data_IF_935645082940
#
_entry.id   IF_935645082940
#
_cell.length_a   1.000
_cell.length_b   1.000
_cell.length_c   1.000
_cell.angle_alpha   90.00
_cell.angle_beta   90.00
_cell.angle_gamma   90.00
#
_symmetry.space_group_name_H-M   'P 1'
#
loop_
_entity.id
_entity.type
_entity.pdbx_description
1 polymer ?
#
# COMPACT_ATOMS: atom_id res chain seq x y z
N UNK A 1 19.10 -15.10 1.85
CA UNK A 1 18.13 -14.52 2.93
C UNK A 1 17.01 -14.00 1.84
N UNK A 2 16.26 -14.57 2.26
CA UNK A 2 14.62 -13.78 1.26
C UNK A 2 14.74 -12.45 1.90
N UNK A 3 14.94 -11.45 1.27
CA UNK A 3 14.75 -10.06 1.60
C UNK A 3 13.79 -9.87 2.35
N UNK A 4 13.81 -8.72 3.58
CA UNK A 4 12.91 -8.92 4.46
C UNK A 4 11.72 -7.72 4.35
N UNK A 5 12.74 -7.07 3.15
CA UNK A 5 11.77 -6.15 2.00
C UNK A 5 10.54 -6.74 1.40
N UNK A 6 10.92 -7.81 0.42
CA UNK A 6 9.85 -8.72 -0.22
C UNK A 6 8.82 -8.83 0.48
N UNK A 7 8.49 -9.28 1.61
CA UNK A 7 7.66 -9.69 2.62
C UNK A 7 7.21 -8.29 2.86
N UNK A 8 7.90 -7.36 3.47
CA UNK A 8 7.38 -6.20 4.02
C UNK A 8 6.37 -5.75 2.81
N UNK A 9 6.66 -5.58 1.31
CA UNK A 9 6.23 -5.16 0.24
C UNK A 9 4.99 -5.98 0.14
N UNK A 10 4.73 -7.09 0.21
CA UNK A 10 3.98 -8.02 -0.07
C UNK A 10 2.91 -7.54 1.32
N UNK A 11 3.48 -7.33 2.64
CA UNK A 11 2.09 -7.14 3.30
C UNK A 11 1.28 -5.87 3.20
N UNK A 12 2.33 -4.88 2.80
CA UNK A 12 1.70 -3.69 2.23
C UNK A 12 0.73 -3.58 1.39
N UNK A 13 1.07 -4.37 0.20
CA UNK A 13 0.27 -4.62 -0.98
C UNK A 13 -1.46 -5.62 -0.84
N UNK A 14 -1.09 -6.63 0.38
CA UNK A 14 -2.16 -7.20 1.42
C UNK A 14 -2.90 -6.35 1.58
N UNK A 15 -2.55 -5.48 2.49
CA UNK A 15 -3.00 -4.12 3.41
C UNK A 15 -3.49 -3.37 2.73
N UNK A 16 -3.04 -3.21 1.58
CA UNK A 16 -3.77 -1.59 0.77
C UNK A 16 -5.02 -2.17 -0.06
N UNK A 17 -4.72 -3.54 -0.73
CA UNK A 17 -5.63 -4.24 -1.43
C UNK A 17 -7.25 -4.57 -0.77
N UNK A 18 -6.85 -4.76 0.54
CA UNK A 18 -8.13 -5.43 1.52
C UNK A 18 -8.93 -3.79 1.82
N UNK A 19 -8.16 -2.86 2.06
CA UNK A 19 -8.88 -1.22 1.88
C UNK A 19 -9.12 -0.94 1.12
N UNK A 20 -8.99 -0.48 -0.15
CA UNK A 20 -9.67 -0.32 -1.24
C UNK A 20 -10.91 -1.39 -1.52
N UNK A 21 -10.82 -2.78 -1.42
CA UNK A 21 -11.78 -3.31 -1.30
C UNK A 21 -13.30 -3.32 -0.65
N UNK A 22 -12.66 -2.09 0.44
CA UNK A 22 -13.52 -1.85 2.09
C UNK A 22 -13.75 -0.02 1.61
N UNK A 23 -13.18 0.28 0.73
CA UNK A 23 -13.03 2.11 0.42
C UNK A 23 -14.31 2.46 0.52
N UNK A 24 -15.23 2.14 0.56
CA UNK A 24 -17.34 2.46 0.36
C UNK A 24 -17.06 2.45 2.13
N UNK A 25 -16.95 1.45 3.05
CA UNK A 25 -16.65 2.19 4.68
C UNK A 25 -15.90 2.57 5.14
N UNK A 26 -15.16 3.40 4.58
CA UNK A 26 -13.81 4.55 4.85
C UNK A 26 -14.97 6.14 5.63
N UNK A 27 -14.98 6.16 6.90
CA UNK A 27 -15.64 7.13 7.17
C UNK A 27 -14.75 8.86 6.88
N UNK A 28 -15.84 9.01 6.02
CA UNK A 28 -16.09 10.66 5.49
C UNK A 28 -13.97 11.56 5.82
N UNK A 29 -14.34 11.41 7.11
CA UNK A 29 -13.31 11.83 8.02
C UNK A 29 -11.76 10.94 8.10
N UNK A 30 -11.81 9.62 8.01
CA UNK A 30 -10.49 9.41 7.07
C UNK A 30 -10.35 9.55 5.88
N UNK A 31 -11.11 10.00 4.77
CA UNK A 31 -10.64 9.91 3.78
C UNK A 31 -9.14 10.76 3.23
N UNK A 32 -8.83 11.68 3.99
CA UNK A 32 -7.45 12.42 4.03
C UNK A 32 -6.28 11.88 4.53
N UNK A 33 -6.47 10.69 5.22
CA UNK A 33 -5.50 9.88 5.87
C UNK A 33 -5.36 8.44 4.76
N UNK A 34 -6.26 8.11 4.30
CA UNK A 34 -6.43 7.26 3.16
C UNK A 34 -5.77 7.45 2.25
N UNK A 35 -6.22 9.10 1.48
CA UNK A 35 -5.56 8.82 0.27
C UNK A 35 -3.73 8.99 0.43
N UNK A 36 -3.63 9.60 1.38
CA UNK A 36 -1.82 9.51 1.50
C UNK A 36 -1.76 8.06 1.95
N UNK A 37 -2.34 7.51 2.50
CA UNK A 37 -1.72 6.26 2.48
C UNK A 37 -1.70 5.56 1.30
N UNK A 38 -2.70 5.69 0.12
CA UNK A 38 -2.65 5.22 -1.08
C UNK A 38 -1.61 5.77 -1.88
N UNK A 39 -1.24 7.20 -1.73
CA UNK A 39 0.07 7.75 -2.41
C UNK A 39 1.10 6.70 -2.26
N UNK A 40 1.25 6.54 -0.60
CA UNK A 40 2.67 6.35 -0.74
C UNK A 40 2.84 4.63 -0.86
N UNK A 41 1.71 3.98 -0.94
CA UNK A 41 1.82 2.38 -1.05
C UNK A 41 1.35 2.64 -3.11
N UNK A 42 1.04 3.43 -3.66
CA UNK A 42 1.43 3.62 -5.10
C UNK A 42 2.54 2.97 -5.77
N UNK A 43 3.87 3.64 -5.17
CA UNK A 43 4.56 3.45 -5.85
C UNK A 43 5.17 1.38 -5.89
N UNK A 44 4.10 0.72 -4.82
CA UNK A 44 5.02 -0.55 -4.86
C UNK A 44 3.78 -1.59 -5.60
N UNK A 45 2.80 -0.70 -6.40
CA UNK A 45 2.03 -1.10 -7.14
C UNK A 45 2.71 -1.69 -8.45
N UNK A 46 2.65 -3.24 -8.43
CA UNK A 46 3.29 -4.21 -9.64
C UNK A 46 2.74 -3.67 -10.86
N UNK A 47 1.27 -3.31 -10.61
CA UNK A 47 0.70 -3.11 -12.09
C UNK A 47 0.55 -1.45 -13.21
N UNK A 48 1.53 -0.39 -11.66
CA UNK A 48 1.50 1.16 -12.45
C UNK A 48 2.66 1.25 -13.49
N UNK A 49 3.63 0.00 -13.54
CA UNK A 49 4.77 -0.27 -14.60
C UNK A 49 4.41 -0.83 -16.19
N UNK A 50 3.16 -2.21 -15.84
CA UNK A 50 2.71 -2.60 -16.77
C UNK A 50 1.36 -1.34 -17.54
N UNK A 51 0.95 -0.23 -17.18
CA UNK A 51 -0.07 0.37 -17.76
C UNK A 51 1.51 1.61 -18.42
N UNK A 52 2.31 1.40 -18.35
CA UNK A 52 3.59 2.38 -18.86
C UNK A 52 4.38 1.37 -19.80
N UNK A 53 4.51 0.07 -20.01
CA UNK A 53 5.23 -0.92 -20.72
C UNK A 53 4.88 -0.44 -22.00
N UNK A 54 5.17 -0.07 -22.98
CA UNK A 54 5.17 0.14 -24.68
C UNK A 54 6.22 -0.86 -25.15
N UNK A 55 5.21 -1.71 -26.02
CA UNK A 55 5.60 -2.87 -27.25
C UNK A 55 7.15 -2.35 -27.69
N UNK A 56 7.73 -3.49 -27.38
CA UNK A 56 9.34 -3.18 -28.19
C UNK A 56 10.52 -2.04 -27.35
N UNK A 57 9.98 -1.30 -25.76
CA UNK A 57 11.14 -0.97 -25.11
C UNK A 57 12.11 -1.82 -24.11
N UNK A 58 13.20 -1.82 -23.62
CA UNK A 58 13.68 -2.68 -22.34
C UNK A 58 12.85 -1.82 -21.52
N UNK A 59 12.03 -2.67 -20.68
CA UNK A 59 11.63 -2.50 -20.10
C UNK A 59 12.04 -2.74 -18.63
N UNK A 60 13.00 -1.75 -17.24
CA UNK A 60 13.87 -2.29 -16.67
C UNK A 60 12.40 -2.30 -15.41
N UNK A 61 12.67 -3.43 -14.33
CA UNK A 61 11.44 -3.86 -13.38
C UNK A 61 11.68 -2.75 -12.36
N UNK A 62 11.11 -2.07 -11.80
CA UNK A 62 10.72 -0.56 -10.77
C UNK A 62 11.96 -1.32 -9.99
N UNK A 63 13.27 -0.91 -9.79
CA UNK A 63 14.30 -1.32 -8.78
C UNK A 63 13.83 -1.56 -7.35
N UNK A 64 13.71 -2.49 -7.14
CA UNK A 64 12.96 -2.54 -5.63
C UNK A 64 13.46 -1.48 -4.40
N UNK A 65 12.31 -1.46 -3.93
CA UNK A 65 11.61 -0.11 -3.13
C UNK A 65 13.53 0.58 -2.64
N UNK A 66 13.86 1.64 -3.58
CA UNK A 66 15.38 2.05 -2.89
C UNK A 66 15.10 2.78 -1.43
N UNK A 67 13.60 2.68 -0.72
CA UNK A 67 13.51 3.30 0.58
C UNK A 67 14.07 2.60 1.70
N UNK A 68 14.84 2.66 2.72
CA UNK A 68 14.96 2.38 4.20
C UNK A 68 13.74 0.96 4.08
N UNK A 69 14.16 -0.37 4.79
CA UNK A 69 13.60 -1.55 5.54
C UNK A 69 12.58 -0.63 6.54
N UNK A 70 13.13 0.11 7.45
CA UNK A 70 12.47 1.40 8.27
C UNK A 70 11.26 2.01 7.37
N UNK A 71 11.09 2.55 6.88
CA UNK A 71 10.17 3.08 6.13
C UNK A 71 9.35 2.02 5.62
N UNK A 72 9.01 1.30 5.16
CA UNK A 72 8.48 0.20 4.79
C UNK A 72 7.50 -0.47 5.74
N UNK A 73 8.50 -0.63 6.72
CA UNK A 73 7.99 -1.19 8.13
C UNK A 73 7.21 -0.24 9.03
N UNK A 74 7.24 1.16 9.20
CA UNK A 74 6.11 2.07 9.16
C UNK A 74 5.49 2.38 8.89
N UNK A 75 5.14 2.27 7.10
CA UNK A 75 4.26 2.44 6.54
C UNK A 75 3.35 0.56 6.61
N UNK A 76 3.61 -0.22 7.01
CA UNK A 76 2.91 -1.58 7.51
C UNK A 76 2.27 -0.98 8.88
N UNK A 77 3.19 -0.56 9.43
CA UNK A 77 2.45 -0.07 11.16
C UNK A 77 1.09 1.24 10.93
N UNK A 78 1.10 1.87 10.06
CA UNK A 78 0.76 2.62 9.70
C UNK A 78 -0.92 2.52 8.88
N UNK A 79 -0.66 1.20 7.86
CA UNK A 79 -1.64 1.13 7.43
C UNK A 79 -2.94 -0.50 8.09
N UNK A 80 -1.93 -0.87 9.11
CA UNK A 80 -2.11 -2.00 9.98
C UNK A 80 -3.40 -1.17 11.30
N UNK A 81 -3.00 0.20 11.74
CA UNK A 81 -3.20 1.10 12.52
C UNK A 81 -4.49 1.22 12.05
N UNK A 82 -4.23 1.99 10.68
CA UNK A 82 -5.77 2.55 9.88
C UNK A 82 -6.78 1.71 9.76
N UNK A 83 -6.16 0.51 9.35
CA UNK A 83 -7.51 -0.76 9.38
C UNK A 83 -8.07 -0.89 10.45
N UNK A 84 -7.25 -1.00 11.87
CA UNK A 84 -7.73 -1.02 12.92
C UNK A 84 -8.86 -0.12 13.53
N UNK A 85 -8.21 1.17 13.33
CA UNK A 85 -9.05 2.37 13.55
C UNK A 85 -10.85 2.06 13.05
N UNK A 86 -10.48 1.73 11.55
CA UNK A 86 -11.67 2.02 10.57
C UNK A 86 -12.65 0.01 11.14
N UNK A 87 -12.13 -0.63 11.38
CA UNK A 87 -12.86 -1.76 12.65
C UNK A 87 -13.57 -1.30 13.50
N UNK A 88 -12.83 -0.42 14.49
CA UNK A 88 -13.13 -0.01 15.51
C UNK A 88 -14.73 1.24 15.26
N UNK A 89 -14.15 1.89 14.38
CA UNK A 89 -15.20 2.77 14.01
C UNK A 89 -16.32 1.90 13.38
N UNK A 90 -16.52 0.97 12.97
CA UNK A 90 -17.76 0.14 12.70
C UNK A 90 -18.62 -0.79 13.43
N UNK A 91 -18.01 -0.81 14.65
CA UNK A 91 -18.54 -1.43 16.58
C UNK A 91 -19.28 -0.51 16.20
N UNK A 92 -19.23 0.41 16.19
CA UNK A 92 -20.23 2.08 16.91
C UNK A 92 -21.06 2.52 16.42
N UNK A 93 -22.03 1.58 15.37
CA UNK A 93 -22.84 1.91 14.44
C UNK A 93 -23.69 0.46 14.50
#
# INVERSE_FOLDING_TARGET
MKNDNTLLIGQVLQLRDKLVAKRHAIPSSMLGEWSRLQKRTTDFDINRPFDMAIKGTRFTKPNVYGGSNGELSDLVNSLKEFNKRMMRSKTHH
#
